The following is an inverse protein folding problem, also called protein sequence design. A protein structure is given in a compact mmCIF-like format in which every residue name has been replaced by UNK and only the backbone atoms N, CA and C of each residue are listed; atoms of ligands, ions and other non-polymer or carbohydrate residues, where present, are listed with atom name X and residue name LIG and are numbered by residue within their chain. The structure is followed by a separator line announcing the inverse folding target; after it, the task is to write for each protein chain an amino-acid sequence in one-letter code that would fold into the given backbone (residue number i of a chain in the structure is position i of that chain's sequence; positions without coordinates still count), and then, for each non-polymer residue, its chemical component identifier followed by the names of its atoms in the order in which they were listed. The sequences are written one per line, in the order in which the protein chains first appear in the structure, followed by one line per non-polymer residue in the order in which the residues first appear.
data_IF_769164636002
#
_entry.id   IF_769164636002
#
_cell.length_a   1.000
_cell.length_b   1.000
_cell.length_c   1.000
_cell.angle_alpha   90.00
_cell.angle_beta   90.00
_cell.angle_gamma   90.00
#
_symmetry.space_group_name_H-M   'P 1'
#
loop_
_entity.id
_entity.type
_entity.pdbx_description
1 polymer ?
#
# COMPACT_ATOMS: atom_id res chain seq x y z
N UNK A 1 -19.97 52.23 -67.32
CA UNK A 1 -19.92 53.28 -65.49
C UNK A 1 -20.55 52.49 -64.65
N UNK A 2 -19.51 51.51 -64.19
CA UNK A 2 -19.55 51.03 -62.61
C UNK A 2 -18.99 51.43 -61.51
N UNK A 3 -20.04 51.97 -60.76
CA UNK A 3 -19.55 52.47 -59.44
C UNK A 3 -19.17 51.64 -58.54
N UNK A 4 -18.05 51.07 -58.07
CA UNK A 4 -17.58 50.72 -56.78
C UNK A 4 -18.45 51.07 -55.57
N UNK A 5 -18.98 50.07 -54.95
CA UNK A 5 -19.20 50.52 -53.00
C UNK A 5 -18.28 49.84 -52.41
N UNK A 6 -17.17 50.39 -51.74
CA UNK A 6 -16.21 49.75 -50.47
C UNK A 6 -17.30 49.80 -49.59
N UNK A 7 -17.43 48.75 -48.84
CA UNK A 7 -18.10 48.22 -47.72
C UNK A 7 -17.11 48.24 -46.50
N UNK A 8 -17.13 48.92 -46.13
CA UNK A 8 -16.55 49.11 -45.21
C UNK A 8 -16.77 48.48 -44.01
N UNK A 9 -16.21 47.47 -43.81
CA UNK A 9 -16.27 45.81 -42.85
C UNK A 9 -15.47 46.22 -41.32
N UNK A 10 -15.90 47.35 -40.89
CA UNK A 10 -15.33 47.40 -39.60
C UNK A 10 -15.51 46.17 -38.64
N UNK A 11 -14.71 45.34 -38.39
CA UNK A 11 -15.04 44.15 -37.51
C UNK A 11 -14.81 44.98 -35.97
N UNK A 12 -15.59 45.48 -35.50
CA UNK A 12 -15.82 46.01 -33.94
C UNK A 12 -16.05 45.00 -33.28
N UNK A 13 -15.88 44.17 -32.32
CA UNK A 13 -16.18 43.46 -31.53
C UNK A 13 -15.33 42.60 -31.32
N UNK A 14 -14.19 43.31 -30.53
CA UNK A 14 -13.72 42.22 -29.17
C UNK A 14 -14.51 41.46 -28.50
N UNK A 15 -14.55 40.66 -29.03
CA UNK A 15 -15.16 39.60 -28.26
C UNK A 15 -14.48 39.12 -26.40
N UNK A 16 -14.26 39.80 -25.75
CA UNK A 16 -13.61 39.38 -24.20
C UNK A 16 -14.19 37.81 -24.49
N UNK A 17 -13.54 36.79 -24.49
CA UNK A 17 -13.48 35.77 -24.37
C UNK A 17 -13.43 35.66 -22.91
N UNK A 18 -13.75 35.38 -22.16
CA UNK A 18 -14.22 35.09 -20.72
C UNK A 18 -13.80 34.23 -20.83
N UNK A 19 -12.46 34.14 -20.36
CA UNK A 19 -11.17 32.77 -19.86
C UNK A 19 -11.91 32.72 -18.81
N UNK A 20 -12.85 31.18 -19.05
CA UNK A 20 -13.03 30.52 -17.91
C UNK A 20 -11.97 29.78 -17.36
N UNK A 21 -11.54 30.34 -16.27
CA UNK A 21 -10.70 29.73 -15.35
C UNK A 21 -10.61 28.08 -15.25
N UNK A 22 -10.03 27.50 -16.04
CA UNK A 22 -9.86 25.96 -16.41
C UNK A 22 -8.79 25.66 -15.23
N UNK A 23 -9.34 25.14 -14.34
CA UNK A 23 -8.69 24.31 -13.36
C UNK A 23 -8.14 22.86 -13.97
N UNK A 24 -6.94 22.67 -13.71
CA UNK A 24 -6.49 21.12 -13.65
C UNK A 24 -6.66 20.68 -12.18
N UNK A 25 -7.14 19.16 -12.67
CA UNK A 25 -6.89 18.33 -11.39
C UNK A 25 -5.93 17.67 -11.74
N UNK A 26 -4.53 17.44 -11.38
CA UNK A 26 -3.43 16.60 -11.41
C UNK A 26 -4.14 14.99 -10.73
N UNK A 27 -4.05 13.85 -10.81
CA UNK A 27 -4.41 13.16 -10.12
C UNK A 27 -3.89 11.61 -10.80
N UNK A 28 -2.33 11.58 -10.28
CA UNK A 28 -1.39 10.15 -10.94
C UNK A 28 -0.78 9.28 -9.77
N UNK A 29 -0.67 8.13 -10.19
CA UNK A 29 -0.21 7.02 -9.25
C UNK A 29 1.03 7.45 -10.25
N UNK A 30 2.12 6.83 -9.54
CA UNK A 30 3.93 6.72 -9.48
C UNK A 30 3.95 6.19 -10.38
N UNK A 31 5.45 6.22 -10.81
CA UNK A 31 6.11 5.46 -12.35
C UNK A 31 7.39 5.13 -11.33
N UNK A 32 6.44 3.37 -11.53
CA UNK A 32 7.03 2.58 -9.51
C UNK A 32 9.13 2.47 -10.65
N UNK A 33 9.47 2.82 -9.47
CA UNK A 33 10.93 2.64 -9.59
C UNK A 33 11.56 3.83 -9.78
N UNK A 34 11.29 5.20 -10.72
CA UNK A 34 11.30 6.43 -11.46
C UNK A 34 10.58 7.37 -10.46
N UNK A 35 9.47 7.85 -10.37
CA UNK A 35 9.37 9.17 -9.51
C UNK A 35 7.78 8.70 -9.03
N UNK A 36 7.97 9.34 -7.98
CA UNK A 36 6.55 9.04 -7.02
C UNK A 36 5.28 9.71 -7.42
N UNK A 37 4.39 9.71 -7.22
CA UNK A 37 3.29 10.67 -7.84
C UNK A 37 2.66 12.09 -7.54
N UNK A 38 3.55 12.29 -6.61
CA UNK A 38 3.73 13.82 -6.27
C UNK A 38 5.04 14.61 -7.00
N UNK A 39 6.16 14.22 -6.76
CA UNK A 39 7.09 14.74 -8.33
C UNK A 39 6.23 14.39 -9.62
N UNK A 40 5.70 13.68 -10.15
CA UNK A 40 4.97 13.83 -11.45
C UNK A 40 3.92 14.95 -11.83
N UNK A 41 3.49 15.23 -10.33
CA UNK A 41 2.24 16.09 -10.39
C UNK A 41 3.09 17.70 -10.30
N UNK A 42 4.19 17.40 -9.52
CA UNK A 42 4.66 19.05 -9.03
C UNK A 42 5.55 19.32 -10.50
N UNK A 43 5.83 17.97 -11.30
CA UNK A 43 6.62 18.67 -12.36
C UNK A 43 5.69 18.78 -13.87
N UNK A 44 4.35 18.10 -13.61
CA UNK A 44 3.08 18.68 -14.65
C UNK A 44 2.83 19.98 -14.26
N UNK A 45 2.37 20.63 -12.87
CA UNK A 45 2.17 21.53 -12.48
C UNK A 45 2.88 22.69 -12.53
N UNK A 46 4.16 22.75 -12.69
CA UNK A 46 4.90 23.52 -12.95
C UNK A 46 4.96 23.75 -14.38
N UNK A 47 4.98 23.24 -15.45
CA UNK A 47 4.54 24.00 -16.67
C UNK A 47 3.34 24.09 -16.91
N UNK A 48 2.39 23.53 -16.14
CA UNK A 48 1.01 24.16 -16.54
C UNK A 48 0.92 26.20 -15.69
N UNK A 49 1.22 25.70 -14.88
CA UNK A 49 1.25 27.12 -14.20
C UNK A 49 2.14 28.03 -14.18
N UNK A 50 3.48 28.15 -15.38
CA UNK A 50 4.14 28.54 -16.17
C UNK A 50 3.21 29.00 -17.15
N UNK A 51 2.12 28.53 -17.88
CA UNK A 51 1.74 29.26 -18.65
C UNK A 51 -0.42 29.82 -18.37
N UNK A 52 0.02 30.02 -17.24
CA UNK A 52 -1.44 30.56 -16.34
C UNK A 52 -2.33 29.83 -16.43
N UNK A 53 -2.11 27.98 -16.17
CA UNK A 53 -2.99 27.56 -15.80
C UNK A 53 -3.52 26.95 -14.63
N UNK A 54 -4.19 26.99 -13.73
CA UNK A 54 -4.67 26.95 -12.29
C UNK A 54 -4.57 25.30 -12.21
N UNK A 55 -3.20 24.38 -11.40
CA UNK A 55 -3.52 23.10 -11.06
C UNK A 55 -4.24 23.18 -9.37
N UNK A 56 -3.95 21.71 -8.89
CA UNK A 56 -4.55 20.86 -8.39
C UNK A 56 -3.83 19.70 -8.20
N UNK A 57 -3.02 19.01 -7.32
CA UNK A 57 -2.60 18.07 -7.15
C UNK A 57 -2.78 17.37 -6.23
N UNK A 58 -3.39 15.95 -6.16
CA UNK A 58 -4.25 15.08 -5.57
C UNK A 58 -3.22 13.84 -5.85
N UNK A 59 -2.09 13.46 -4.99
CA UNK A 59 -0.99 12.07 -5.68
C UNK A 59 -1.87 11.23 -5.21
N UNK A 60 -2.47 9.81 -6.21
CA UNK A 60 -3.22 8.82 -6.66
C UNK A 60 -2.00 7.38 -6.16
N UNK A 61 -2.52 6.78 -5.09
CA UNK A 61 -1.95 5.70 -5.21
C UNK A 61 -2.91 4.15 -5.42
N UNK A 62 -2.74 3.33 -5.75
CA UNK A 62 -3.09 1.71 -5.96
C UNK A 62 -2.75 1.42 -4.25
N UNK A 63 -2.65 1.43 -3.43
CA UNK A 63 -2.53 0.77 -2.73
C UNK A 63 -0.66 0.37 -2.10
N UNK A 64 0.05 0.61 -3.32
CA UNK A 64 1.68 0.10 -3.40
C UNK A 64 2.37 1.31 -3.04
N UNK A 65 3.59 1.41 -3.57
CA UNK A 65 4.82 2.17 -3.05
C UNK A 65 4.21 3.78 -2.87
N UNK A 66 4.25 4.55 -2.22
CA UNK A 66 4.37 6.16 -2.30
C UNK A 66 2.43 6.30 -1.25
N UNK A 67 1.88 5.28 -1.61
CA UNK A 67 0.51 5.06 -0.73
C UNK A 67 0.92 6.46 0.75
N UNK A 68 1.70 5.52 1.69
CA UNK A 68 1.47 6.41 2.92
C UNK A 68 1.92 7.98 2.77
N UNK A 69 2.57 8.42 2.15
CA UNK A 69 2.90 9.92 1.62
C UNK A 69 1.71 10.76 1.23
N UNK A 70 1.09 10.10 0.09
CA UNK A 70 0.02 10.96 -0.61
C UNK A 70 -1.27 10.70 0.18
N UNK A 71 -1.45 9.54 1.21
CA UNK A 71 -2.65 9.22 1.75
C UNK A 71 -2.42 10.29 3.12
N UNK A 72 -1.04 10.44 3.88
CA UNK A 72 -0.63 11.28 5.03
C UNK A 72 -0.98 12.70 4.56
N UNK A 73 -0.33 12.90 3.39
CA UNK A 73 -0.48 14.44 2.62
C UNK A 73 -2.26 14.89 2.69
N UNK A 74 -2.54 13.98 2.02
CA UNK A 74 -4.48 14.40 1.16
C UNK A 74 -4.98 14.59 2.40
N UNK A 75 -4.95 13.88 3.86
CA UNK A 75 -5.59 13.90 5.02
C UNK A 75 -4.97 14.66 5.88
N UNK A 76 -3.87 15.69 5.69
CA UNK A 76 -3.77 16.61 6.46
C UNK A 76 -2.90 15.92 7.98
N UNK A 77 -2.45 14.83 7.91
CA UNK A 77 -1.64 13.97 8.47
C UNK A 77 -0.19 14.24 9.01
N UNK A 78 0.45 13.70 9.44
CA UNK A 78 2.06 13.49 10.43
C UNK A 78 2.46 11.77 9.62
N UNK A 79 3.93 12.17 9.43
CA UNK A 79 4.61 11.04 9.14
C UNK A 79 5.21 10.86 10.99
N UNK A 80 5.31 9.50 11.09
CA UNK A 80 5.85 9.20 12.31
C UNK A 80 6.89 8.45 11.90
N UNK A 81 8.17 8.70 12.36
CA UNK A 81 9.03 7.75 12.28
C UNK A 81 9.49 6.36 13.19
N UNK A 82 9.83 5.39 12.62
CA UNK A 82 10.00 4.16 13.81
C UNK A 82 11.56 3.56 13.23
N UNK A 83 12.02 2.34 14.44
CA UNK A 83 12.41 1.78 13.93
C UNK A 83 12.11 -0.03 13.99
N UNK A 84 12.99 0.02 13.26
CA UNK A 84 12.07 -1.51 13.35
C UNK A 84 13.20 -2.30 12.17
N UNK A 85 12.53 -4.01 12.17
CA UNK A 85 13.35 -4.97 11.70
C UNK A 85 12.97 -5.01 9.81
N UNK A 86 13.87 -4.88 9.07
CA UNK A 86 13.28 -5.02 7.73
C UNK A 86 13.27 -6.84 7.55
N UNK A 87 13.00 -7.05 6.04
CA UNK A 87 12.95 -8.39 5.56
C UNK A 87 13.64 -9.34 5.83
N UNK A 88 14.47 -9.05 6.03
CA UNK A 88 15.97 -9.95 6.23
C UNK A 88 16.42 -9.68 7.86
N UNK A 89 15.75 -9.66 8.82
CA UNK A 89 16.05 -8.97 10.08
C UNK A 89 17.00 -8.11 10.38
N UNK A 90 17.35 -7.05 9.50
CA UNK A 90 18.57 -5.71 9.78
C UNK A 90 17.41 -4.67 10.57
N UNK A 91 18.10 -3.82 11.42
CA UNK A 91 17.49 -2.54 11.72
C UNK A 91 17.11 -1.40 10.39
N UNK A 92 16.33 -1.29 10.29
CA UNK A 92 16.02 -0.22 9.36
C UNK A 92 14.92 1.33 9.89
N UNK A 93 15.06 2.01 9.74
CA UNK A 93 14.48 3.27 9.68
C UNK A 93 13.01 2.93 8.62
N UNK A 94 11.60 3.37 9.33
CA UNK A 94 10.59 3.45 8.64
C UNK A 94 9.61 4.63 9.17
N UNK A 95 8.15 4.23 8.00
CA UNK A 95 7.47 5.80 9.13
C UNK A 95 6.29 4.77 8.37
N UNK A 96 4.96 5.20 9.31
CA UNK A 96 3.88 5.33 9.33
C UNK A 96 3.05 6.40 9.09
N UNK A 97 1.79 7.02 8.90
CA UNK A 97 0.87 8.08 8.67
C UNK A 97 -0.11 8.15 10.34
N UNK A 98 -0.07 9.32 10.36
CA UNK A 98 -1.28 9.58 11.57
C UNK A 98 -2.02 10.69 11.17
N UNK A 99 -3.52 10.37 10.65
CA UNK A 99 -4.27 11.00 10.41
C UNK A 99 -4.74 11.85 11.54
N UNK A 100 -5.33 13.26 11.44
CA UNK A 100 -5.85 13.98 12.47
C UNK A 100 -7.06 13.26 13.25
N UNK A 101 -7.41 12.71 12.71
CA UNK A 101 -8.65 11.33 13.55
C UNK A 101 -7.79 10.62 13.98
N UNK A 102 -6.67 10.25 14.04
CA UNK A 102 -6.07 9.50 15.06
C UNK A 102 -6.21 7.46 14.15
N UNK A 103 -6.55 7.87 12.95
CA UNK A 103 -6.34 6.65 11.61
C UNK A 103 -4.76 6.21 11.21
N UNK A 104 -3.90 5.39 11.76
CA UNK A 104 -2.79 4.92 11.35
C UNK A 104 -2.91 4.65 10.11
N UNK A 105 -1.91 5.31 8.84
CA UNK A 105 -1.58 4.93 7.66
C UNK A 105 -0.35 4.02 7.90
N UNK A 106 -0.43 2.51 7.19
CA UNK A 106 0.76 1.83 6.82
C UNK A 106 1.04 1.21 5.92
N UNK A 107 1.85 1.59 5.03
CA UNK A 107 2.71 1.13 3.94
C UNK A 107 3.22 0.08 4.27
N UNK A 108 3.07 -1.69 4.03
CA UNK A 108 3.85 -2.88 4.31
C UNK A 108 5.51 -2.78 3.88
N UNK A 109 5.25 -2.29 2.88
CA UNK A 109 6.48 -1.71 1.85
C UNK A 109 7.58 -1.13 2.47
N UNK A 110 7.25 -0.50 3.55
CA UNK A 110 8.23 0.03 4.67
C UNK A 110 9.03 -0.66 5.55
N UNK A 111 8.35 -1.99 5.39
CA UNK A 111 8.93 -3.11 6.26
C UNK A 111 9.82 -4.27 5.69
N UNK A 112 8.85 -4.44 4.48
CA UNK A 112 9.43 -5.75 3.43
C UNK A 112 9.12 -5.42 2.49
N UNK A 113 9.19 -3.99 1.92
CA UNK A 113 9.61 -4.06 0.27
C UNK A 113 10.47 -4.21 -0.53
N UNK A 114 10.36 -4.63 -1.89
CA UNK A 114 11.56 -5.19 -2.72
C UNK A 114 12.52 -3.94 -2.59
N UNK A 115 12.05 -2.74 -2.60
CA UNK A 115 13.13 -1.28 -2.76
C UNK A 115 14.46 -1.77 -1.28
N UNK A 116 13.86 -2.28 0.05
CA UNK A 116 14.73 -2.38 1.06
C UNK A 116 15.98 -3.57 0.49
N UNK A 117 16.06 -4.53 -0.40
CA UNK A 117 16.84 -5.41 -1.01
C UNK A 117 17.45 -5.53 -2.05
N UNK A 118 18.44 -5.67 -2.41
CA UNK A 118 19.41 -5.81 -4.12
C UNK A 118 18.54 -6.95 -4.52
N UNK A 119 18.72 -6.50 -6.11
CA UNK A 119 17.84 -8.11 -6.76
C UNK A 119 18.87 -9.30 -6.45
N UNK A 120 19.93 -9.27 -6.28
CA UNK A 120 20.83 -10.62 -6.04
C UNK A 120 20.52 -10.76 -4.69
N UNK A 121 19.99 -10.12 -3.72
CA UNK A 121 19.62 -11.24 -2.56
C UNK A 121 18.39 -10.91 -2.05
N UNK A 122 17.65 -11.32 -3.03
CA UNK A 122 16.44 -11.20 -2.80
C UNK A 122 15.86 -12.99 -2.87
N UNK A 123 15.22 -13.26 -1.59
CA UNK A 123 14.95 -14.73 -1.24
C UNK A 123 13.72 -14.68 -0.73
N UNK A 124 12.57 -15.09 -1.29
CA UNK A 124 11.51 -14.80 -0.57
C UNK A 124 11.34 -16.35 0.26
N UNK A 125 11.83 -17.22 0.45
CA UNK A 125 12.29 -18.23 1.42
C UNK A 125 12.44 -17.97 2.94
N UNK A 126 13.43 -16.81 3.02
CA UNK A 126 14.25 -16.23 3.98
C UNK A 126 13.79 -14.75 4.35
N UNK A 127 13.10 -14.19 3.58
CA UNK A 127 12.22 -12.91 3.55
C UNK A 127 11.02 -12.67 5.01
N UNK A 128 11.15 -12.19 5.75
CA UNK A 128 10.28 -12.24 6.58
C UNK A 128 9.13 -10.64 7.10
N UNK A 129 8.05 -10.68 6.87
CA UNK A 129 7.17 -9.88 7.18
C UNK A 129 6.90 -9.32 8.78
N UNK A 130 8.21 -9.80 9.69
CA UNK A 130 8.12 -9.59 10.92
C UNK A 130 7.85 -7.74 11.16
N UNK A 131 8.69 -6.99 10.87
CA UNK A 131 8.59 -5.54 10.85
C UNK A 131 7.82 -5.17 10.59
N UNK A 132 6.78 -5.35 9.87
CA UNK A 132 4.86 -5.30 9.57
C UNK A 132 4.74 -5.32 11.08
N UNK A 133 4.43 -6.25 11.74
CA UNK A 133 4.15 -6.57 12.73
C UNK A 133 4.74 -5.58 14.15
N UNK A 134 6.08 -5.60 13.67
CA UNK A 134 6.82 -3.78 14.63
C UNK A 134 6.14 -2.57 14.46
N UNK A 135 5.85 -2.35 13.39
CA UNK A 135 5.19 -1.31 13.02
C UNK A 135 3.99 -1.57 13.14
N UNK A 136 3.11 -1.88 13.20
CA UNK A 136 1.58 -1.67 13.60
C UNK A 136 1.68 -2.02 15.25
N UNK A 137 2.50 -2.46 15.73
CA UNK A 137 2.73 -2.46 17.34
C UNK A 137 2.90 -0.93 17.99
N UNK A 138 3.79 -0.39 17.06
CA UNK A 138 4.34 0.91 17.35
C UNK A 138 3.04 2.29 17.31
N UNK A 139 2.12 1.72 16.12
CA UNK A 139 1.54 2.52 16.49
C UNK A 139 0.31 2.75 17.31
N UNK A 140 -0.51 1.40 17.36
CA UNK A 140 -0.83 0.68 18.15
C UNK A 140 -0.57 1.13 19.74
N UNK A 141 0.81 1.07 20.57
CA UNK A 141 1.28 1.72 22.00
C UNK A 141 1.26 3.31 21.73
N UNK A 142 1.13 3.51 20.39
CA UNK A 142 1.06 5.09 20.00
C UNK A 142 -0.43 5.79 20.84
N UNK A 143 -1.20 4.68 20.51
CA UNK A 143 -2.80 5.20 20.67
C UNK A 143 -3.68 4.54 19.45
N UNK A 144 -3.39 4.20 18.64
CA UNK A 144 -3.88 4.13 17.13
C UNK A 144 -4.98 3.03 17.45
N UNK A 145 -5.71 3.02 16.92
CA UNK A 145 -7.24 2.50 17.16
C UNK A 145 -7.55 1.35 15.38
N UNK A 146 -7.43 2.36 14.50
CA UNK A 146 -7.99 2.55 13.33
C UNK A 146 -6.41 2.22 12.16
N UNK A 147 -6.65 1.50 11.24
CA UNK A 147 -5.75 1.26 10.31
C UNK A 147 -6.08 1.51 8.91
N UNK A 148 -5.47 2.04 8.26
CA UNK A 148 -5.48 1.90 6.53
C UNK A 148 -4.16 0.92 5.89
N UNK A 149 -4.25 -0.22 5.89
CA UNK A 149 -2.95 -0.88 5.43
C UNK A 149 -2.47 -0.71 3.91
N UNK A 150 -1.84 -0.13 3.13
CA UNK A 150 -1.13 -0.68 1.80
C UNK A 150 -0.66 -2.19 1.74
N UNK A 151 -1.43 -2.90 1.02
CA UNK A 151 -0.70 -4.40 0.49
C UNK A 151 0.24 -4.16 -0.94
N UNK A 152 0.62 -3.07 -0.69
CA UNK A 152 1.69 -3.25 -2.09
C UNK A 152 3.56 -3.53 -2.22
N UNK A 153 4.29 -3.68 -3.25
CA UNK A 153 5.93 -3.47 -3.14
C UNK A 153 6.89 -4.64 -2.22
N UNK A 154 5.84 -5.58 -2.12
CA UNK A 154 6.52 -6.44 -1.04
C UNK A 154 7.63 -7.52 -1.51
N UNK A 155 8.52 -7.91 -0.83
CA UNK A 155 9.50 -9.15 -1.19
C UNK A 155 9.62 -9.95 0.02
N UNK A 156 8.34 -10.39 0.88
CA UNK A 156 7.63 -11.58 1.31
C UNK A 156 7.15 -12.03 0.64
N UNK A 157 7.28 -13.76 1.03
CA UNK A 157 6.12 -14.62 0.72
C UNK A 157 5.62 -15.75 1.93
N UNK A 158 5.73 -15.14 3.02
CA UNK A 158 5.70 -15.93 4.39
C UNK A 158 4.17 -16.14 4.77
N UNK A 159 3.19 -15.75 3.79
CA UNK A 159 1.77 -15.98 4.29
C UNK A 159 1.13 -14.85 5.87
N UNK A 160 2.08 -14.36 6.09
CA UNK A 160 2.22 -12.96 6.73
C UNK A 160 3.12 -13.29 8.61
N UNK A 161 2.97 -15.17 8.31
CA UNK A 161 3.87 -15.28 9.44
C UNK A 161 4.71 -14.72 10.31
N UNK A 162 5.58 -13.91 9.95
CA UNK A 162 6.53 -12.81 10.19
C UNK A 162 5.46 -12.03 11.50
N UNK A 163 4.43 -11.36 10.36
CA UNK A 163 3.69 -10.16 11.15
C UNK A 163 3.10 -11.02 12.38
N UNK A 164 2.03 -11.91 12.27
CA UNK A 164 1.61 -12.59 13.15
C UNK A 164 2.50 -12.68 15.04
N UNK A 165 3.78 -13.62 14.02
CA UNK A 165 5.02 -13.76 15.71
C UNK A 165 5.22 -12.35 16.15
N UNK A 166 5.31 -11.30 14.93
CA UNK A 166 5.94 -9.65 15.93
C UNK A 166 4.38 -9.21 17.13
N UNK A 167 3.67 -9.44 16.76
CA UNK A 167 2.40 -9.29 17.42
C UNK A 167 2.35 -9.96 18.75
N UNK A 168 2.54 -11.26 18.41
CA UNK A 168 2.52 -12.24 19.50
C UNK A 168 3.65 -12.11 20.59
N UNK A 169 4.98 -11.78 19.86
CA UNK A 169 5.90 -11.71 20.81
C UNK A 169 6.01 -10.57 21.52
N UNK A 170 5.04 -9.11 20.87
CA UNK A 170 5.26 -7.67 21.63
C UNK A 170 4.09 -7.64 22.39
N UNK A 171 2.67 -8.26 22.55
CA UNK A 171 1.54 -8.41 22.86
C UNK A 171 1.31 -9.23 23.95
N UNK A 172 1.59 -10.30 23.79
CA UNK A 172 1.48 -12.22 24.37
C UNK A 172 2.87 -12.44 25.01
N UNK A 173 3.95 -11.71 24.86
CA UNK A 173 5.07 -11.92 25.09
C UNK A 173 5.68 -13.52 24.71
N UNK A 174 5.25 -13.82 23.46
CA UNK A 174 5.52 -15.07 22.77
C UNK A 174 4.71 -16.47 23.15
N UNK A 175 3.24 -15.90 23.76
CA UNK A 175 2.92 -17.29 24.37
C UNK A 175 1.88 -17.74 23.07
N UNK A 176 0.75 -17.09 22.60
CA UNK A 176 0.13 -17.28 21.11
C UNK A 176 -0.89 -16.08 20.87
N UNK A 177 -1.31 -15.95 20.12
CA UNK A 177 -1.81 -15.11 18.80
C UNK A 177 -3.51 -14.52 19.69
N UNK A 178 -4.71 -15.54 20.78
CA UNK A 178 -5.55 -15.07 21.28
C UNK A 178 -5.63 -14.31 22.52
N UNK A 179 -4.11 -14.45 23.07
CA UNK A 179 -3.41 -13.79 23.82
C UNK A 179 -3.59 -12.24 24.01
N UNK A 180 -2.60 -12.21 22.65
CA UNK A 180 -2.34 -10.90 22.01
C UNK A 180 -3.91 -10.08 21.90
N UNK A 181 -4.96 -10.89 21.13
CA UNK A 181 -6.30 -10.06 20.99
C UNK A 181 -6.43 -9.53 22.90
N UNK A 182 -6.45 -10.18 23.24
CA UNK A 182 -7.04 -9.82 24.97
C UNK A 182 -6.09 -8.57 25.11
N UNK A 183 -5.83 -8.05 24.39
CA UNK A 183 -4.59 -6.54 24.91
C UNK A 183 -4.96 -5.65 23.45
N UNK A 184 -4.75 -4.17 23.45
CA UNK A 184 -4.98 -2.98 22.79
C UNK A 184 -4.85 -3.63 21.11
N UNK A 185 -4.57 -4.50 20.82
CA UNK A 185 -4.68 -5.41 19.25
C UNK A 185 -5.86 -5.81 18.89
N UNK A 186 -6.87 -6.17 20.28
CA UNK A 186 -8.01 -6.99 19.61
C UNK A 186 -8.55 -5.70 19.51
N UNK A 187 -8.69 -4.47 19.53
CA UNK A 187 -9.66 -3.29 19.77
C UNK A 187 -9.60 -2.16 18.43
N UNK A 188 -8.55 -2.71 17.41
CA UNK A 188 -8.15 -2.11 16.65
C UNK A 188 -8.67 -2.70 15.09
N UNK A 189 -9.22 -2.57 14.16
CA UNK A 189 -9.82 -2.27 13.25
C UNK A 189 -9.11 -1.59 12.18
N UNK A 190 -9.02 -3.06 11.07
CA UNK A 190 -8.10 -3.13 9.55
C UNK A 190 -8.75 -2.62 8.27
N UNK A 191 -8.42 -1.83 7.63
CA UNK A 191 -8.90 -1.62 6.13
C UNK A 191 -8.03 -1.58 5.67
N UNK A 192 -8.03 -2.80 4.34
CA UNK A 192 -6.92 -2.94 3.63
C UNK A 192 -6.94 -2.13 2.20
N UNK A 193 -6.37 -1.99 1.76
CA UNK A 193 -6.04 -0.96 0.53
C UNK A 193 -5.20 -1.81 -1.01
N UNK A 194 -5.73 -2.26 -1.18
CA UNK A 194 -5.19 -3.15 -2.35
C UNK A 194 -6.47 -3.72 -3.54
N UNK A 195 -5.43 -3.63 -4.97
CA UNK A 195 -6.28 -4.03 -6.40
C UNK A 195 -5.97 -5.56 -6.81
N UNK A 196 -5.65 -6.03 -6.04
CA UNK A 196 -5.50 -7.47 -6.41
C UNK A 196 -6.02 -8.20 -5.67
N UNK A 197 -6.77 -9.52 -6.50
CA UNK A 197 -8.08 -10.44 -5.69
C UNK A 197 -7.25 -11.73 -6.02
N UNK A 198 -5.79 -12.10 -6.26
CA UNK A 198 -5.38 -13.44 -6.10
C UNK A 198 -5.27 -14.22 -4.72
N UNK A 199 -5.97 -15.82 -4.62
CA UNK A 199 -6.11 -16.28 -3.53
C UNK A 199 -4.60 -16.43 -3.11
N UNK A 200 -4.79 -16.74 -1.32
CA UNK A 200 -3.28 -17.12 -1.00
C UNK A 200 -2.35 -18.32 -1.56
N UNK A 201 -3.60 -19.57 -2.19
CA UNK A 201 -2.69 -20.18 -2.51
C UNK A 201 -3.06 -21.20 -3.61
N UNK A 202 -2.42 -22.15 -4.41
CA UNK A 202 -2.49 -22.50 -5.54
C UNK A 202 -1.82 -21.91 -7.16
N UNK A 203 -2.47 -22.04 -8.10
CA UNK A 203 -1.70 -21.61 -9.34
C UNK A 203 -1.64 -20.37 -9.55
N UNK A 204 -2.74 -19.25 -9.03
CA UNK A 204 -3.09 -18.02 -9.37
C UNK A 204 -3.09 -17.59 -7.81
N UNK A 205 -2.12 -18.49 -7.25
CA UNK A 205 -1.84 -18.01 -5.64
C UNK A 205 -0.74 -17.01 -5.60
N UNK A 206 -0.85 -16.63 -4.27
CA UNK A 206 0.77 -15.24 -3.98
C UNK A 206 2.24 -16.12 -4.22
N UNK A 207 2.22 -17.72 -4.41
CA UNK A 207 3.62 -17.67 -4.87
C UNK A 207 4.11 -18.01 -5.73
N UNK A 208 2.79 -18.69 -6.84
CA UNK A 208 2.93 -19.24 -8.10
C UNK A 208 2.53 -17.06 -8.74
N UNK A 209 2.29 -16.56 -8.70
CA UNK A 209 2.13 -15.19 -9.11
C UNK A 209 2.72 -14.18 -9.28
N UNK A 210 3.43 -13.98 -7.80
CA UNK A 210 4.37 -13.33 -7.49
C UNK A 210 5.57 -13.68 -6.81
N UNK A 211 6.24 -14.78 -6.34
CA UNK A 211 7.06 -15.69 -6.28
C UNK A 211 8.51 -15.02 -7.22
N UNK A 212 8.66 -15.53 -8.66
CA UNK A 212 9.22 -14.81 -9.61
C UNK A 212 10.25 -13.92 -9.57
N UNK A 213 9.25 -12.31 -9.47
CA UNK A 213 9.59 -11.63 -9.07
C UNK A 213 10.17 -11.56 -7.89
N UNK A 214 10.15 -11.79 -6.78
CA UNK A 214 10.37 -12.18 -5.33
C UNK A 214 12.22 -12.91 -5.70
N UNK A 215 12.72 -13.18 -6.15
CA UNK A 215 13.26 -14.21 -6.50
C UNK A 215 13.29 -15.45 -6.49
N UNK A 216 12.16 -16.18 -6.61
CA UNK A 216 11.99 -17.61 -6.29
C UNK A 216 12.11 -18.44 -7.34
N UNK A 217 12.54 -19.36 -7.38
CA UNK A 217 13.06 -20.73 -8.38
C UNK A 217 10.90 -21.00 -8.47
N UNK A 218 11.11 -22.22 -8.95
CA UNK A 218 10.09 -22.90 -9.73
C UNK A 218 9.87 -23.76 -8.43
N UNK A 219 10.70 -24.51 -7.79
CA UNK A 219 11.00 -25.20 -6.80
C UNK A 219 10.72 -24.74 -5.55
N UNK A 220 11.39 -23.23 -5.37
CA UNK A 220 10.63 -22.46 -4.52
C UNK A 220 9.12 -21.76 -3.73
N UNK A 221 8.49 -21.88 -5.19
CA UNK A 221 7.65 -21.62 -5.40
C UNK A 221 6.83 -22.47 -5.42
N UNK A 222 7.11 -23.71 -5.50
CA UNK A 222 6.08 -25.09 -5.18
C UNK A 222 6.23 -25.31 -3.97
N UNK A 223 7.73 -25.09 -2.61
CA UNK A 223 7.92 -24.83 -1.33
C UNK A 223 6.57 -23.83 -0.84
N UNK A 224 6.83 -22.81 -0.96
CA UNK A 224 5.85 -21.28 -0.72
C UNK A 224 4.68 -21.60 -0.92
N UNK A 225 3.96 -21.91 -1.83
CA UNK A 225 2.89 -22.39 -1.88
C UNK A 225 2.31 -23.25 -0.99
N UNK A 226 3.17 -24.36 -0.95
CA UNK A 226 2.81 -25.68 -0.06
C UNK A 226 3.08 -24.97 1.51
N UNK A 227 3.43 -24.45 1.82
CA UNK A 227 3.70 -23.80 3.55
C UNK A 227 2.50 -22.89 3.61
N UNK A 228 2.31 -21.81 2.64
CA UNK A 228 0.97 -21.56 2.92
C UNK A 228 -0.22 -22.20 2.89
N UNK A 229 -0.45 -23.19 2.14
CA UNK A 229 -1.61 -24.12 2.62
C UNK A 229 -1.14 -24.63 3.68
N UNK A 230 -0.67 -25.35 4.00
CA UNK A 230 -0.33 -26.16 6.03
C UNK A 230 -0.63 -24.46 6.76
N UNK A 231 -0.26 -23.79 6.66
CA UNK A 231 -0.35 -22.28 7.12
C UNK A 231 -2.41 -22.12 7.36
N UNK A 232 -2.77 -21.81 6.37
CA UNK A 232 -4.33 -21.89 5.81
C UNK A 232 -5.04 -22.77 6.47
N UNK A 233 -4.74 -24.33 6.14
CA UNK A 233 -5.53 -25.56 6.92
C UNK A 233 -5.10 -25.71 8.62
N UNK A 234 -4.03 -24.91 9.34
CA UNK A 234 -3.88 -24.99 10.48
C UNK A 234 -4.74 -23.94 11.56
N UNK A 235 -4.90 -22.76 10.39
CA UNK A 235 -5.73 -21.69 11.29
C UNK A 235 -7.15 -21.80 11.00
N UNK A 236 -7.55 -22.56 9.68
CA UNK A 236 -8.89 -22.62 9.25
C UNK A 236 -9.34 -23.51 10.91
N UNK A 237 -8.46 -24.87 11.18
CA UNK A 237 -8.68 -25.60 12.02
C UNK A 237 -8.70 -24.54 13.69
N UNK A 238 -7.92 -23.31 13.60
CA UNK A 238 -8.73 -22.89 14.90
C UNK A 238 -9.25 -22.22 15.20
N UNK A 239 -9.34 -20.82 14.04
CA UNK A 239 -10.72 -20.29 13.74
C UNK A 239 -11.92 -21.14 13.63
N UNK A 240 -12.19 -22.08 12.93
CA UNK A 240 -13.11 -22.57 12.80
C UNK A 240 -13.55 -22.21 10.85
N UNK A 241 -12.93 -21.10 10.39
CA UNK A 241 -12.99 -20.69 9.01
C UNK A 241 -12.11 -20.41 8.27
N UNK A 242 -11.98 -20.72 6.84
CA UNK A 242 -10.78 -20.16 5.90
C UNK A 242 -11.39 -19.17 5.05
N UNK A 243 -10.01 -18.33 5.05
CA UNK A 243 -10.44 -16.74 4.05
C UNK A 243 -9.06 -17.27 3.02
N UNK A 244 -8.42 -17.99 2.72
CA UNK A 244 -7.34 -18.19 1.83
C UNK A 244 -8.03 -18.19 0.54
N UNK A 245 -9.35 -18.16 -0.01
CA UNK A 245 -9.62 -18.40 -1.01
C UNK A 245 -10.37 -16.83 -1.37
N UNK A 246 -10.42 -15.96 -0.30
CA UNK A 246 -10.75 -14.55 -0.73
C UNK A 246 -9.89 -14.05 -1.65
N UNK A 247 -10.80 -13.30 -2.48
CA UNK A 247 -10.12 -12.10 -3.06
C UNK A 247 -9.06 -11.59 -2.08
N UNK A 248 -7.58 -11.06 -2.60
CA UNK A 248 -6.93 -10.14 -1.45
C UNK A 248 -6.26 -11.01 -0.95
N UNK A 249 -6.75 -12.11 -0.98
CA UNK A 249 -5.80 -13.48 0.61
C UNK A 249 -4.22 -13.22 0.39
N UNK A 250 -4.05 -13.52 -1.22
CA UNK A 250 -2.13 -13.74 -1.68
C UNK A 250 -1.59 -11.90 -1.51
N UNK A 251 -2.58 -11.06 -1.67
CA UNK A 251 -1.97 -9.90 -1.85
C UNK A 251 -0.48 -9.78 -0.68
N UNK A 252 0.74 -9.20 -1.31
CA UNK A 252 1.72 -8.49 -0.28
C UNK A 252 2.21 -10.41 0.25
N UNK A 253 2.26 -11.06 -0.53
CA UNK A 253 2.88 -12.55 -0.33
C UNK A 253 2.06 -13.68 0.70
N UNK A 254 0.34 -13.05 1.02
CA UNK A 254 -0.06 -13.57 2.08
C UNK A 254 -0.36 -12.29 3.11
N UNK A 255 -0.06 -11.68 3.01
CA UNK A 255 -0.47 -10.53 4.15
C UNK A 255 -1.43 -10.21 4.02
N UNK A 256 -2.32 -10.48 3.21
CA UNK A 256 -3.78 -10.02 2.89
C UNK A 256 -4.38 -11.21 3.62
N UNK A 257 -3.83 -12.32 3.44
CA UNK A 257 -5.03 -13.50 4.58
C UNK A 257 -4.32 -13.65 5.73
N UNK A 258 -3.25 -13.06 6.35
CA UNK A 258 -3.03 -12.89 7.61
C UNK A 258 -3.94 -11.88 8.27
N UNK A 259 -3.91 -10.67 7.78
CA UNK A 259 -5.07 -9.62 7.98
C UNK A 259 -5.91 -9.84 8.18
N UNK A 260 -6.53 -10.69 7.09
CA UNK A 260 -8.12 -10.72 7.53
C UNK A 260 -9.01 -12.41 7.83
N UNK A 261 -7.29 -13.35 8.31
CA UNK A 261 -7.80 -14.53 8.93
C UNK A 261 -7.34 -14.22 10.83
N UNK A 262 -6.60 -13.35 10.75
CA UNK A 262 -6.12 -13.13 11.90
C UNK A 262 -6.65 -11.36 12.68
N UNK A 263 -6.88 -10.92 11.93
CA UNK A 263 -7.02 -9.62 12.88
C UNK A 263 -8.57 -8.87 11.83
N UNK A 264 -9.42 -9.79 11.31
CA UNK A 264 -10.66 -9.55 11.00
C UNK A 264 -11.05 -8.31 10.11
N UNK A 265 -9.35 -7.81 9.20
CA UNK A 265 -9.60 -7.20 8.07
C UNK A 265 -10.43 -6.68 7.37
N UNK A 266 -10.89 -5.79 6.51
CA UNK A 266 -11.33 -5.92 5.55
C UNK A 266 -10.95 -5.19 4.39
N UNK A 267 -11.11 -5.53 3.36
CA UNK A 267 -10.43 -5.30 2.12
C UNK A 267 -11.20 -4.39 1.13
N UNK A 268 -10.35 -3.26 1.05
CA UNK A 268 -10.95 -2.30 0.14
C UNK A 268 -10.07 -2.28 -0.81
N UNK A 269 -10.57 -1.95 -2.78
CA UNK A 269 -10.03 -1.03 -3.95
C UNK A 269 -9.05 0.02 -3.02
N UNK A 270 -8.30 -0.64 -3.62
CA UNK A 270 -6.73 0.71 -3.20
C UNK A 270 -7.48 2.53 -3.94
N UNK A 271 -8.00 2.08 -4.99
CA UNK A 271 -8.19 3.26 -5.69
C UNK A 271 -9.80 4.50 -5.45
#
# INVERSE_FOLDING_TARGET
IWHSKKNDCRLSRTQVINKRHMKYILATDSFKGCMSSQEVEDEIAEVLNAKGIETVCLPMSDGGDGMLSAFTAATGGTLEPVYIHDLMMRRTDAHYGVTPDGTAIVEVAQACGLSLIKEEERNPMRATSYGVGELLARAIKRGCRKFVIGLGGTATSDAGIGMIKALVDIFARGKNFDEALKTELGECSFTLACDVDNPLCGENGAAHVYGPQKGATPEMVAQLDRRAQLFAEKSALHFGFDRSAEPGAGAAGGLGYAFMQYLGAEMKSGA
#
